data_IF_759692463792
#
_entry.id   IF_759692463792
#
_cell.length_a   1.000
_cell.length_b   1.000
_cell.length_c   1.000
_cell.angle_alpha   90.00
_cell.angle_beta   90.00
_cell.angle_gamma   90.00
#
_symmetry.space_group_name_H-M   'P 1'
#
loop_
_entity.id
_entity.type
_entity.pdbx_description
1 polymer ?
#
# COMPACT_ATOMS: atom_id res chain seq x y z
N UNK A 1 -6.19 -0.27 -3.55
CA UNK A 1 -7.70 0.28 -2.38
C UNK A 1 -8.18 -1.38 -2.38
N UNK A 2 -7.68 -1.83 -1.42
CA UNK A 2 -9.00 -3.55 -1.33
C UNK A 2 -9.21 -3.11 -0.18
N UNK A 3 -9.19 -2.56 1.02
CA UNK A 3 -10.35 -1.58 1.97
C UNK A 3 -11.21 -1.68 1.73
N UNK A 4 -11.02 -0.88 0.46
CA UNK A 4 -12.29 0.40 0.07
C UNK A 4 -13.67 -0.91 -0.86
N UNK A 5 -12.49 -1.79 -1.41
CA UNK A 5 -13.39 -3.19 -2.52
C UNK A 5 -14.50 -3.81 -1.31
N UNK A 6 -13.84 -3.46 0.10
CA UNK A 6 -14.25 -4.85 1.30
C UNK A 6 -15.21 -4.08 1.93
N UNK A 7 -15.21 -2.53 1.95
CA UNK A 7 -16.43 -1.95 2.31
C UNK A 7 -17.95 -1.94 1.90
N UNK A 8 -17.50 -1.65 0.61
CA UNK A 8 -18.29 -1.65 -0.85
C UNK A 8 -19.40 -3.16 -0.92
N UNK A 9 -18.58 -4.09 -0.85
CA UNK A 9 -18.43 -5.71 -0.32
C UNK A 9 -19.64 -5.68 0.41
N UNK A 10 -19.23 -5.65 1.95
CA UNK A 10 -19.85 -5.70 2.83
C UNK A 10 -21.21 -4.84 3.24
N UNK A 11 -21.27 -3.79 2.96
CA UNK A 11 -22.42 -2.98 3.07
C UNK A 11 -23.54 -3.85 2.02
N UNK A 12 -23.12 -4.04 0.66
CA UNK A 12 -23.99 -4.56 -0.46
C UNK A 12 -24.66 -5.86 0.02
N UNK A 13 -24.09 -6.53 0.82
CA UNK A 13 -24.20 -7.68 1.62
C UNK A 13 -24.98 -7.34 2.29
N UNK A 14 -25.20 -6.76 3.35
CA UNK A 14 -25.91 -5.76 4.54
C UNK A 14 -26.99 -5.37 4.23
N UNK A 15 -27.11 -4.69 3.02
CA UNK A 15 -28.32 -4.03 2.00
C UNK A 15 -29.56 -5.70 1.09
N UNK A 16 -28.61 -6.56 1.34
CA UNK A 16 -28.83 -8.03 0.15
C UNK A 16 -29.72 -8.32 1.22
N UNK A 17 -29.12 -8.99 2.37
CA UNK A 17 -29.86 -9.36 3.76
C UNK A 17 -31.11 -8.77 4.38
N UNK A 18 -30.97 -7.46 4.15
CA UNK A 18 -32.22 -6.57 4.49
C UNK A 18 -33.47 -6.77 3.66
N UNK A 19 -32.99 -6.29 2.10
CA UNK A 19 -34.18 -7.09 1.10
C UNK A 19 -34.70 -7.97 1.53
N UNK A 20 -33.92 -9.23 1.89
CA UNK A 20 -34.88 -10.33 1.68
C UNK A 20 -35.69 -10.52 3.09
N UNK A 21 -35.37 -9.60 3.98
CA UNK A 21 -35.73 -10.19 5.47
C UNK A 21 -36.76 -9.57 5.86
N UNK A 22 -37.25 -8.89 4.37
CA UNK A 22 -38.70 -7.93 4.36
C UNK A 22 -39.47 -7.07 5.27
N UNK A 23 -40.23 -7.55 6.22
CA UNK A 23 -40.84 -6.14 7.48
C UNK A 23 -40.23 -5.89 8.48
N UNK A 24 -39.16 -7.15 8.90
CA UNK A 24 -38.87 -7.33 10.23
C UNK A 24 -37.40 -6.88 9.65
N UNK A 25 -37.14 -5.59 9.79
CA UNK A 25 -35.49 -5.00 9.50
C UNK A 25 -34.81 -4.88 10.80
N UNK A 26 -34.06 -6.05 11.21
CA UNK A 26 -33.51 -6.81 12.26
C UNK A 26 -32.12 -6.03 12.15
N UNK A 27 -32.15 -4.75 12.99
CA UNK A 27 -31.19 -3.62 13.25
C UNK A 27 -29.64 -4.22 13.48
N UNK A 28 -29.53 -5.50 13.89
CA UNK A 28 -29.10 -6.70 14.57
C UNK A 28 -27.87 -6.96 12.83
N UNK A 29 -28.53 -7.38 11.90
CA UNK A 29 -27.99 -7.29 10.55
C UNK A 29 -27.66 -6.48 10.06
N UNK A 30 -27.65 -5.38 9.95
CA UNK A 30 -27.19 -4.48 9.39
C UNK A 30 -25.82 -3.59 9.94
N UNK A 31 -25.67 -3.67 11.62
CA UNK A 31 -24.56 -3.76 12.30
C UNK A 31 -23.74 -4.59 12.47
N UNK A 32 -23.84 -5.86 11.76
CA UNK A 32 -22.91 -6.76 10.98
C UNK A 32 -22.34 -6.33 9.89
N UNK A 33 -23.17 -5.95 9.50
CA UNK A 33 -22.66 -5.31 7.60
C UNK A 33 -21.54 -4.37 8.29
N UNK A 34 -22.39 -3.01 8.72
CA UNK A 34 -21.33 -2.04 8.83
C UNK A 34 -19.67 -2.43 9.68
N UNK A 35 -20.02 -3.30 10.51
CA UNK A 35 -18.71 -3.89 11.50
C UNK A 35 -17.69 -4.69 10.61
N UNK A 36 -18.18 -5.55 9.67
CA UNK A 36 -17.32 -6.17 8.73
C UNK A 36 -16.90 -4.87 7.28
N UNK A 37 -17.81 -3.98 7.38
CA UNK A 37 -17.04 -2.82 6.46
C UNK A 37 -16.01 -1.81 7.48
N UNK A 38 -16.17 -1.75 8.52
CA UNK A 38 -14.75 -1.25 9.48
C UNK A 38 -13.54 -1.79 9.38
N UNK A 39 -13.98 -3.19 9.74
CA UNK A 39 -13.10 -4.53 10.30
C UNK A 39 -12.31 -4.42 8.93
N UNK A 40 -12.38 -4.43 7.88
CA UNK A 40 -11.97 -4.01 6.61
C UNK A 40 -11.00 -3.33 5.62
N UNK A 41 -11.40 -2.26 6.50
CA UNK A 41 -10.92 -0.26 6.18
C UNK A 41 -9.36 -0.82 7.02
N UNK A 42 -9.70 -1.22 8.74
CA UNK A 42 -8.90 -1.67 9.39
C UNK A 42 -7.54 -2.26 8.86
N UNK A 43 -8.10 -3.24 8.14
CA UNK A 43 -7.07 -4.32 7.70
C UNK A 43 -6.29 -3.78 6.27
N UNK A 44 -7.16 -3.16 5.83
CA UNK A 44 -6.33 -2.54 4.32
C UNK A 44 -5.03 -1.27 4.47
N UNK A 45 -5.66 -0.53 5.66
CA UNK A 45 -5.07 0.36 6.51
C UNK A 45 -3.76 -0.47 7.21
N UNK A 46 -3.76 -1.37 7.77
CA UNK A 46 -2.25 -2.06 8.66
C UNK A 46 -1.29 -2.34 6.87
N UNK A 47 -2.38 -3.11 6.40
CA UNK A 47 -1.47 -3.45 5.01
C UNK A 47 -0.59 -2.32 4.24
N UNK A 48 -1.30 -1.25 4.24
CA UNK A 48 -0.69 -0.21 3.63
C UNK A 48 0.27 0.54 4.37
N UNK A 49 0.46 0.50 5.96
CA UNK A 49 1.37 1.11 6.52
C UNK A 49 2.97 0.24 6.23
N UNK A 50 2.34 -1.13 6.44
CA UNK A 50 3.65 -2.10 6.20
C UNK A 50 4.06 -1.75 4.73
N UNK A 51 3.41 -1.65 3.90
CA UNK A 51 3.86 -1.59 2.00
C UNK A 51 4.81 -0.37 2.19
N UNK A 52 4.26 0.91 2.85
CA UNK A 52 4.47 2.11 3.19
C UNK A 52 6.13 2.08 3.76
N UNK A 53 6.19 1.39 4.53
CA UNK A 53 7.87 0.67 5.03
C UNK A 53 8.59 0.32 4.51
N UNK A 54 8.31 -0.65 3.49
CA UNK A 54 9.16 -1.36 2.55
C UNK A 54 8.90 -0.44 1.48
N UNK A 55 8.39 0.35 0.91
CA UNK A 55 8.78 1.08 0.15
C UNK A 55 10.01 2.39 0.24
N UNK A 56 9.83 3.12 1.67
CA UNK A 56 10.79 3.81 1.93
C UNK A 56 12.27 2.92 2.45
N UNK A 57 12.45 1.19 2.93
CA UNK A 57 13.29 0.83 3.16
C UNK A 57 13.67 0.81 1.39
N UNK A 58 13.12 0.36 0.27
CA UNK A 58 13.77 -0.08 -1.07
C UNK A 58 14.22 1.56 -1.59
N UNK A 59 13.33 2.48 -1.35
CA UNK A 59 14.09 4.12 -1.84
C UNK A 59 15.07 4.48 -1.25
N UNK A 60 15.11 4.33 -0.30
CA UNK A 60 16.93 4.69 0.72
C UNK A 60 18.19 3.61 0.12
N UNK A 61 17.41 1.90 0.07
CA UNK A 61 18.47 1.57 -1.09
C UNK A 61 18.77 1.70 -2.15
N UNK A 62 18.02 1.87 -3.47
CA UNK A 62 18.34 2.52 -4.16
C UNK A 62 19.22 3.94 -4.37
N UNK A 63 18.86 4.64 -3.53
CA UNK A 63 19.85 6.08 -3.31
C UNK A 63 21.10 5.73 -3.29
N UNK A 64 20.87 4.77 -1.80
CA UNK A 64 23.04 4.31 -1.94
C UNK A 64 23.51 3.79 -3.15
N UNK A 65 22.50 2.96 -4.21
CA UNK A 65 23.14 2.41 -5.54
C UNK A 65 23.32 3.35 -6.73
N UNK A 66 22.27 4.55 -6.55
CA UNK A 66 22.79 5.54 -6.90
C UNK A 66 24.11 6.31 -6.61
N UNK A 67 24.48 6.69 -5.92
CA UNK A 67 25.52 7.27 -5.32
C UNK A 67 26.73 6.57 -5.15
N UNK A 68 26.67 5.48 -5.23
CA UNK A 68 28.09 4.56 -5.79
C UNK A 68 28.25 4.76 -7.08
N UNK A 69 27.26 4.37 -8.37
CA UNK A 69 27.11 4.83 -9.52
C UNK A 69 27.82 6.36 -9.71
N UNK A 70 27.74 7.03 -9.28
CA UNK A 70 27.48 8.82 -9.08
C UNK A 70 29.43 8.48 -8.99
N UNK A 71 29.63 8.03 -7.90
CA UNK A 71 31.24 7.98 -7.02
C UNK A 71 31.78 7.11 -8.26
N UNK A 72 31.88 5.93 -8.74
CA UNK A 72 31.76 5.10 -9.60
C UNK A 72 32.36 6.06 -11.38
N UNK A 73 31.31 6.70 -11.50
CA UNK A 73 31.31 7.37 -12.44
C UNK A 73 32.41 8.85 -12.47
N UNK A 74 32.45 9.55 -11.70
CA UNK A 74 33.56 10.34 -11.05
C UNK A 74 34.83 9.89 -10.87
N UNK A 75 34.78 8.57 -10.37
CA UNK A 75 36.27 8.29 -10.59
C UNK A 75 36.85 7.67 -11.89
N UNK A 76 35.89 6.88 -12.96
CA UNK A 76 36.16 6.73 -14.14
C UNK A 76 36.20 8.34 -15.00
N UNK A 77 36.15 9.35 -14.64
CA UNK A 77 36.45 10.79 -15.31
C UNK A 77 37.84 11.01 -14.94
N UNK A 78 37.48 10.84 -13.67
CA UNK A 78 39.63 11.21 -13.18
C UNK A 78 40.27 10.59 -13.90
N UNK A 79 40.31 9.07 -14.17
CA UNK A 79 41.05 8.20 -14.95
C UNK A 79 41.52 8.39 -16.15
N UNK A 80 40.27 9.09 -16.98
CA UNK A 80 40.44 9.58 -18.22
C UNK A 80 41.54 10.80 -18.23
N UNK A 81 41.05 11.69 -17.57
CA UNK A 81 40.97 12.89 -17.48
C UNK A 81 42.90 13.39 -16.90
N UNK A 82 43.37 11.56 -16.45
CA UNK A 82 44.53 11.85 -15.77
C UNK A 82 45.53 11.39 -17.12
N UNK A 83 46.57 12.47 -16.88
CA UNK A 83 47.39 12.70 -18.54
C UNK A 83 48.37 11.42 -18.61
N UNK A 84 48.18 10.99 -19.62
CA UNK A 84 48.94 9.81 -19.88
C UNK A 84 50.33 9.97 -19.63
N UNK A 85 51.01 10.28 -18.62
CA UNK A 85 52.70 10.58 -18.47
C UNK A 85 53.12 9.68 -18.95
N UNK A 86 54.17 10.23 -20.07
CA UNK A 86 54.86 9.59 -20.93
C UNK A 86 56.21 8.49 -19.95
#
# INVERSE_FOLDING_TARGET
>A
MIGFLGTVIGMIQAFYNMSQAGSNVDITLLSGGIYTAMVTTVAGLVVGIMAYFGYNYLVARIDKIVYKMESYTIEFMDLLHEPANK
#
